data_IF_926775659074
#
_entry.id   IF_926775659074
#
_cell.length_a   1.000
_cell.length_b   1.000
_cell.length_c   1.000
_cell.angle_alpha   90.00
_cell.angle_beta   90.00
_cell.angle_gamma   90.00
#
_symmetry.space_group_name_H-M   'P 1'
#
loop_
_entity.id
_entity.type
_entity.pdbx_description
1 polymer ?
#
# COMPACT_ATOMS: atom_id res chain seq x y z
N UNK A 1 9.18 0.23 4.23
CA UNK A 1 10.14 0.69 5.41
C UNK A 1 11.36 -0.71 5.48
N UNK A 2 10.61 -1.90 6.05
CA UNK A 2 10.47 -3.30 6.85
C UNK A 2 12.16 -3.94 5.16
N UNK A 3 11.91 -3.62 4.13
CA UNK A 3 12.64 -4.69 3.03
C UNK A 3 13.76 -3.52 2.75
N UNK A 4 13.79 -2.26 2.76
CA UNK A 4 14.51 -1.43 2.80
C UNK A 4 15.61 -1.54 3.97
N UNK A 5 15.02 -1.31 5.00
CA UNK A 5 16.13 -1.87 6.52
C UNK A 5 17.26 -2.84 6.13
N UNK A 6 16.57 -3.95 5.79
CA UNK A 6 16.89 -5.57 5.39
C UNK A 6 18.16 -5.47 4.32
N UNK A 7 18.11 -4.62 3.32
CA UNK A 7 18.89 -4.10 2.11
C UNK A 7 19.98 -3.67 2.61
N UNK A 8 19.95 -2.07 2.88
CA UNK A 8 20.42 -1.13 3.80
C UNK A 8 21.58 -1.95 4.86
N UNK A 9 21.18 -2.80 5.62
CA UNK A 9 22.18 -4.00 6.92
C UNK A 9 22.76 -5.06 6.00
N UNK A 10 22.23 -5.22 4.69
CA UNK A 10 22.97 -6.37 4.42
C UNK A 10 24.58 -5.86 3.00
N UNK A 11 24.48 -4.31 3.32
CA UNK A 11 25.30 -4.06 2.28
C UNK A 11 26.71 -3.70 2.80
N UNK A 12 26.92 -4.03 4.17
CA UNK A 12 28.14 -3.79 5.05
C UNK A 12 28.61 -5.27 5.09
N UNK A 13 27.43 -6.41 5.10
CA UNK A 13 28.28 -7.59 5.09
C UNK A 13 28.77 -7.76 3.66
N UNK A 14 28.28 -7.62 2.89
CA UNK A 14 28.42 -7.57 1.50
C UNK A 14 29.66 -6.99 1.31
N UNK A 15 30.96 -5.95 1.95
CA UNK A 15 31.38 -5.20 1.62
C UNK A 15 33.11 -5.58 2.86
N UNK A 16 32.55 -6.48 3.76
CA UNK A 16 33.27 -7.25 4.69
C UNK A 16 34.55 -7.82 3.95
N UNK A 17 35.77 -7.05 4.10
CA UNK A 17 36.66 -8.47 3.53
C UNK A 17 37.62 -8.72 5.01
N UNK A 18 37.97 -10.39 4.99
CA UNK A 18 38.04 -11.26 6.39
C UNK A 18 37.53 -12.49 5.99
N UNK A 19 38.20 -13.29 7.37
CA UNK A 19 38.06 -14.65 7.38
C UNK A 19 36.49 -14.95 7.30
N UNK A 20 36.08 -15.83 6.09
CA UNK A 20 35.23 -16.16 5.64
C UNK A 20 34.43 -14.95 4.93
N UNK A 21 34.62 -14.19 4.24
CA UNK A 21 34.14 -13.44 3.44
C UNK A 21 33.68 -13.98 2.58
N UNK A 22 33.99 -15.02 1.71
CA UNK A 22 33.14 -15.68 0.56
C UNK A 22 31.95 -16.22 0.89
N UNK A 23 31.15 -16.57 2.12
CA UNK A 23 30.68 -16.99 2.45
C UNK A 23 29.34 -15.78 3.18
N UNK A 24 29.70 -14.92 3.95
CA UNK A 24 28.89 -13.48 3.60
C UNK A 24 28.76 -13.22 2.41
N UNK A 25 29.69 -13.01 1.26
CA UNK A 25 29.42 -12.40 -0.23
C UNK A 25 28.02 -12.98 -0.21
N UNK A 26 28.48 -14.21 -0.55
CA UNK A 26 27.13 -14.63 -1.22
C UNK A 26 25.50 -14.79 -1.02
N UNK A 27 25.96 -15.51 0.92
CA UNK A 27 24.14 -14.44 1.78
C UNK A 27 23.70 -13.02 1.19
N UNK A 28 25.11 -12.01 1.12
CA UNK A 28 24.75 -10.69 0.99
C UNK A 28 24.03 -10.43 -0.09
N UNK A 29 24.86 -11.17 -0.91
CA UNK A 29 24.16 -10.57 -2.82
C UNK A 29 23.15 -11.61 -2.73
N UNK A 30 22.01 -12.60 -2.28
CA UNK A 30 21.35 -13.31 -2.36
C UNK A 30 20.14 -12.80 -1.67
N UNK A 31 20.50 -11.89 -0.47
CA UNK A 31 19.51 -11.07 0.34
C UNK A 31 19.34 -9.73 -0.50
N UNK A 32 20.44 -8.95 -0.80
CA UNK A 32 20.01 -7.70 -1.67
C UNK A 32 19.50 -8.09 -3.32
N UNK A 33 19.94 -8.91 -3.83
CA UNK A 33 18.87 -8.88 -5.02
C UNK A 33 17.57 -9.45 -4.83
N UNK A 34 17.24 -10.96 -3.68
CA UNK A 34 16.02 -11.46 -3.37
C UNK A 34 15.23 -10.61 -2.88
N UNK A 35 15.60 -9.84 -1.69
CA UNK A 35 14.81 -8.71 -1.37
C UNK A 35 14.42 -7.53 -2.60
N UNK A 36 15.14 -7.42 -3.24
CA UNK A 36 15.11 -6.25 -4.12
C UNK A 36 13.99 -6.41 -5.43
N UNK A 37 14.20 -7.82 -5.57
CA UNK A 37 13.63 -9.01 -6.68
C UNK A 37 11.76 -8.97 -6.26
N UNK A 38 12.10 -9.42 -4.76
CA UNK A 38 10.66 -9.76 -4.07
C UNK A 38 9.80 -8.63 -4.13
N UNK A 39 10.16 -7.77 -3.42
CA UNK A 39 9.25 -5.89 -3.16
C UNK A 39 9.24 -5.76 -4.40
N UNK A 40 9.41 -5.77 -5.89
CA UNK A 40 9.03 -5.57 -6.84
C UNK A 40 8.23 -6.17 -7.26
N UNK A 41 8.32 -7.50 -7.51
CA UNK A 41 7.46 -8.76 -7.71
C UNK A 41 5.96 -8.63 -6.72
N UNK A 42 6.44 -8.93 -5.24
CA UNK A 42 4.83 -8.19 -4.68
C UNK A 42 3.89 -7.38 -4.97
N UNK A 43 5.26 -5.81 -5.35
CA UNK A 43 4.40 -5.09 -5.66
C UNK A 43 3.53 -4.69 -6.90
N UNK A 44 4.16 -5.82 -8.01
CA UNK A 44 3.07 -6.05 -8.95
C UNK A 44 1.96 -7.02 -8.84
N UNK A 45 2.56 -8.09 -8.58
CA UNK A 45 1.78 -9.32 -8.26
C UNK A 45 0.58 -9.43 -7.57
N UNK A 46 0.89 -8.91 -6.33
CA UNK A 46 -0.45 -8.87 -5.11
C UNK A 46 -1.41 -7.97 -5.88
N UNK A 47 -1.27 -6.71 -6.22
CA UNK A 47 -2.49 -6.49 -7.04
C UNK A 47 -2.64 -6.81 -8.08
N UNK A 48 -1.88 -7.38 -8.83
CA UNK A 48 -2.57 -8.12 -10.36
C UNK A 48 -3.32 -9.35 -10.08
N UNK A 49 -2.95 -10.37 -9.24
CA UNK A 49 -3.59 -11.49 -8.63
C UNK A 49 -5.00 -11.10 -7.91
N UNK A 50 -4.43 -9.79 -6.75
CA UNK A 50 -6.26 -9.19 -6.00
C UNK A 50 -7.20 -8.61 -7.24
N UNK A 51 -6.83 -8.11 -7.94
CA UNK A 51 -7.94 -7.50 -9.31
C UNK A 51 -8.42 -8.94 -9.79
N UNK A 52 -7.77 -10.04 -10.51
CA UNK A 52 -8.20 -11.01 -10.93
C UNK A 52 -8.96 -11.56 -10.29
N UNK A 53 -8.98 -11.79 -8.70
CA UNK A 53 -9.73 -12.41 -8.17
C UNK A 53 -10.99 -11.26 -7.86
N UNK A 54 -10.82 -10.48 -7.41
CA UNK A 54 -11.97 -9.30 -7.43
C UNK A 54 -13.49 -9.53 -8.26
N UNK A 55 -12.65 -9.00 -10.00
CA UNK A 55 -13.05 -9.71 -11.11
C UNK A 55 -14.02 -10.73 -11.70
N UNK A 56 -13.41 -12.11 -11.07
CA UNK A 56 -13.91 -13.21 -10.75
C UNK A 56 -15.18 -13.10 -9.69
N UNK A 57 -14.90 -13.24 -8.71
CA UNK A 57 -15.95 -12.99 -7.84
C UNK A 57 -16.69 -11.51 -7.88
N UNK A 58 -16.49 -10.82 -8.96
CA UNK A 58 -17.91 -9.71 -9.03
C UNK A 58 -18.30 -8.45 -8.55
N UNK A 59 -17.03 -8.35 -7.82
CA UNK A 59 -17.18 -7.38 -6.61
C UNK A 59 -16.30 -5.96 -7.18
N UNK A 60 -16.13 -5.88 -8.76
CA UNK A 60 -14.98 -4.75 -9.09
C UNK A 60 -16.01 -3.45 -10.18
N UNK A 61 -17.24 -3.58 -10.31
CA UNK A 61 -18.06 -2.55 -10.71
C UNK A 61 -18.94 -2.02 -10.03
N UNK A 62 -19.22 -1.88 -9.17
CA UNK A 62 -19.84 -1.00 -8.10
C UNK A 62 -19.73 0.18 -7.37
N UNK A 63 -17.62 0.01 -7.67
CA UNK A 63 -17.11 1.26 -7.31
C UNK A 63 -16.79 2.36 -8.42
N UNK A 64 -16.40 1.44 -9.68
CA UNK A 64 -16.16 2.14 -10.74
C UNK A 64 -17.19 2.96 -11.41
N UNK A 65 -18.42 2.70 -11.24
CA UNK A 65 -19.75 3.62 -11.13
C UNK A 65 -19.92 4.89 -10.39
N UNK A 66 -19.79 4.53 -9.64
CA UNK A 66 -19.85 5.74 -8.15
C UNK A 66 -18.35 6.81 -8.68
N UNK A 67 -17.27 6.31 -9.09
CA UNK A 67 -16.31 6.94 -9.63
C UNK A 67 -16.58 8.06 -10.72
N UNK A 68 -17.38 6.84 -11.72
CA UNK A 68 -17.61 8.02 -12.86
C UNK A 68 -18.85 9.18 -12.67
N UNK A 69 -19.96 8.54 -11.60
CA UNK A 69 -21.02 9.52 -11.43
C UNK A 69 -20.54 10.81 -10.57
N UNK A 70 -19.42 10.37 -9.56
CA UNK A 70 -18.74 11.63 -8.60
C UNK A 70 -17.91 12.71 -9.77
N UNK A 71 -17.57 11.91 -10.90
CA UNK A 71 -16.83 12.84 -11.91
C UNK A 71 -17.48 13.26 -13.05
N UNK A 72 -18.61 13.09 -13.33
CA UNK A 72 -19.45 13.29 -13.80
C UNK A 72 -20.32 14.80 -13.51
N UNK A 73 -20.30 14.93 -12.11
CA UNK A 73 -20.94 15.94 -10.62
C UNK A 73 -19.65 17.05 -10.95
N UNK A 74 -18.71 16.24 -10.55
CA UNK A 74 -17.69 17.63 -10.26
C UNK A 74 -17.25 17.98 -11.41
N UNK A 75 -17.67 18.72 -12.14
CA UNK A 75 -17.38 19.75 -12.64
C UNK A 75 -16.49 20.92 -11.86
N UNK A 76 -15.43 21.53 -12.13
CA UNK A 76 -14.13 22.24 -11.19
C UNK A 76 -14.82 23.72 -10.58
N UNK A 77 -15.16 23.03 -9.29
CA UNK A 77 -15.40 24.51 -8.52
C UNK A 77 -14.65 23.09 -7.13
N UNK A 78 -13.23 24.04 -6.84
CA UNK A 78 -13.09 23.88 -5.05
C UNK A 78 -13.62 23.57 -4.35
N UNK A 79 -12.83 23.37 -3.14
CA UNK A 79 -12.97 22.91 -1.97
C UNK A 79 -14.51 22.62 -1.10
N UNK A 80 -14.55 21.33 -0.48
CA UNK A 80 -15.44 21.35 1.24
C UNK A 80 -17.26 20.97 0.92
N UNK A 81 -16.86 20.23 1.96
CA UNK A 81 -16.54 19.93 3.58
C UNK A 81 -16.64 18.21 3.82
N UNK A 82 -15.36 18.22 4.88
CA UNK A 82 -15.45 16.48 5.21
C UNK A 82 -16.94 16.62 6.46
N UNK A 83 -17.56 15.41 6.00
CA UNK A 83 -19.00 15.42 6.82
C UNK A 83 -18.19 14.67 7.87
N UNK A 84 -18.23 15.49 8.83
CA UNK A 84 -17.28 15.25 10.64
C UNK A 84 -17.78 16.45 11.44
N UNK A 85 -18.76 17.35 11.59
CA UNK A 85 -18.59 18.52 11.94
C UNK A 85 -20.17 17.62 12.93
N UNK A 86 -19.33 17.15 13.99
CA UNK A 86 -20.42 16.38 15.14
C UNK A 86 -21.36 17.50 15.40
N UNK A 87 -22.28 17.70 15.79
CA UNK A 87 -23.37 18.47 16.01
C UNK A 87 -23.43 18.01 17.49
N UNK A 88 -23.06 18.18 18.49
CA UNK A 88 -23.68 18.15 19.79
C UNK A 88 -25.01 18.08 20.15
N UNK A 89 -25.80 16.68 19.78
CA UNK A 89 -26.97 16.44 20.71
C UNK A 89 -27.29 17.18 21.66
N UNK A 90 -27.81 18.36 21.83
CA UNK A 90 -28.88 19.05 23.04
C UNK A 90 -30.12 18.99 23.27
N UNK A 91 -30.65 18.32 23.44
CA UNK A 91 -32.15 17.94 24.29
C UNK A 91 -32.86 18.91 23.91
N UNK A 92 -34.22 18.60 23.16
CA UNK A 92 -35.44 19.00 23.88
C UNK A 92 -36.36 17.64 24.04
N UNK A 93 -36.72 17.03 25.39
CA UNK A 93 -37.54 16.31 25.80
C UNK A 93 -38.94 17.03 25.85
N UNK A 94 -40.12 16.38 25.11
CA UNK A 94 -41.26 16.93 25.71
C UNK A 94 -41.79 16.50 26.78
N UNK A 95 -41.92 17.18 28.26
CA UNK A 95 -42.98 16.61 28.81
C UNK A 95 -44.10 17.92 29.36
N UNK A 96 -45.48 17.78 28.78
CA UNK A 96 -46.62 17.93 29.62
C UNK A 96 -46.43 18.82 30.87
#
# INVERSE_FOLDING_TARGET
MTSLTAIIGAVPLMLSMGAGYESRMAVGTVVFFGLSLATLVTLLVVPAIYHLIARRAGMTGARDRLVDEVLATATPASPSPVPGAVAPEGRDKPAA
#
